data_IF_382364904736
#
_entry.id   IF_382364904736
#
_cell.length_a   1.000
_cell.length_b   1.000
_cell.length_c   1.000
_cell.angle_alpha   90.00
_cell.angle_beta   90.00
_cell.angle_gamma   90.00
#
_symmetry.space_group_name_H-M   'P 1'
#
loop_
_entity.id
_entity.type
_entity.pdbx_description
1 polymer ?
#
# COMPACT_ATOMS: atom_id res chain seq x y z
N UNK A 1 -21.61 -0.79 -10.32
CA UNK A 1 -20.21 -1.87 -9.49
C UNK A 1 -18.71 -0.86 -10.20
N UNK A 2 -18.79 -0.75 -8.83
CA UNK A 2 -17.57 0.45 -8.94
C UNK A 2 -16.15 -0.01 -7.98
N UNK A 3 -16.10 -1.20 -7.70
CA UNK A 3 -14.90 -2.44 -6.79
C UNK A 3 -14.10 -2.41 -8.38
N UNK A 4 -14.51 -2.82 -9.43
CA UNK A 4 -13.82 -3.16 -10.49
C UNK A 4 -12.53 -2.34 -11.23
N UNK A 5 -12.70 -0.98 -10.88
CA UNK A 5 -12.01 0.15 -11.95
C UNK A 5 -10.65 0.37 -10.96
N UNK A 6 -10.36 -0.11 -9.85
CA UNK A 6 -9.11 -0.58 -9.26
C UNK A 6 -8.34 -1.27 -9.54
N UNK A 7 -8.18 -2.35 -10.14
CA UNK A 7 -7.06 -3.62 -10.56
C UNK A 7 -6.19 -3.46 -8.81
N UNK A 8 -6.78 -2.68 -7.84
CA UNK A 8 -6.21 -3.34 -6.06
C UNK A 8 -7.18 -4.84 -6.20
N UNK A 9 -6.80 -5.53 -6.41
CA UNK A 9 -7.45 -6.73 -5.88
C UNK A 9 -7.14 -6.59 -4.56
N UNK A 10 -8.12 -7.76 -3.72
CA UNK A 10 -8.20 -7.52 -2.35
C UNK A 10 -6.70 -7.73 -2.03
N UNK A 11 -6.14 -8.63 -2.64
CA UNK A 11 -4.84 -9.28 -2.15
C UNK A 11 -3.59 -7.72 -2.01
N UNK A 12 -3.56 -6.86 -3.07
CA UNK A 12 -3.15 -5.86 -2.91
C UNK A 12 -3.78 -4.87 -1.62
N UNK A 13 -4.49 -4.70 -1.60
CA UNK A 13 -5.53 -4.08 -0.53
C UNK A 13 -4.73 -4.43 0.56
N UNK A 14 -4.59 -5.96 0.93
CA UNK A 14 -3.99 -6.53 2.06
C UNK A 14 -2.67 -6.19 2.39
N UNK A 15 -1.81 -6.38 1.28
CA UNK A 15 -0.51 -5.82 0.99
C UNK A 15 -0.21 -4.40 1.21
N UNK A 16 -0.84 -3.59 1.16
CA UNK A 16 -0.84 -2.21 1.28
C UNK A 16 -0.84 -1.92 2.85
N UNK A 17 -2.02 -2.44 3.64
CA UNK A 17 -2.36 -2.72 4.90
C UNK A 17 -1.11 -3.10 5.92
N UNK A 18 -0.56 -4.32 5.44
CA UNK A 18 0.89 -4.55 6.32
C UNK A 18 2.05 -3.65 6.00
N UNK A 19 2.33 -3.19 4.71
CA UNK A 19 3.34 -2.13 4.65
C UNK A 19 2.85 -0.88 5.81
N UNK A 20 1.53 0.11 5.86
CA UNK A 20 1.13 0.73 6.96
C UNK A 20 1.33 0.53 8.10
N UNK A 21 1.09 -0.77 8.45
CA UNK A 21 1.14 -1.63 9.59
C UNK A 21 2.87 -0.73 10.58
N UNK A 22 4.20 -1.70 9.53
CA UNK A 22 5.07 -1.91 10.05
C UNK A 22 5.39 -0.03 10.15
N UNK A 23 4.98 1.12 9.31
CA UNK A 23 5.11 2.25 9.32
C UNK A 23 4.54 3.09 10.72
N UNK A 24 3.28 2.59 10.50
CA UNK A 24 2.28 2.83 11.95
C UNK A 24 3.38 2.16 13.30
N UNK A 25 4.14 0.99 13.23
CA UNK A 25 4.86 0.34 14.62
C UNK A 25 5.98 1.01 14.31
N UNK A 26 6.77 1.62 13.57
CA UNK A 26 7.87 2.20 13.55
C UNK A 26 7.87 3.70 13.92
N UNK A 27 6.77 4.07 13.47
CA UNK A 27 6.40 5.44 14.16
C UNK A 27 6.41 5.50 15.71
N UNK A 28 5.87 4.40 16.25
CA UNK A 28 5.45 3.96 17.77
C UNK A 28 3.15 4.61 17.99
N UNK A 29 2.86 4.09 16.65
CA UNK A 29 1.29 4.43 16.84
C UNK A 29 0.68 3.14 16.78
N UNK A 30 -0.52 3.36 17.70
CA UNK A 30 -1.39 2.19 18.48
C UNK A 30 -2.39 1.65 16.66
N UNK A 31 -2.48 2.48 16.04
CA UNK A 31 -3.61 2.71 15.15
C UNK A 31 -2.60 3.08 13.77
N UNK A 32 -3.33 1.94 12.39
CA UNK A 32 -2.98 2.62 11.11
C UNK A 32 -4.00 4.31 10.98
N UNK A 33 -3.07 5.29 11.02
CA UNK A 33 -3.47 6.19 10.41
C UNK A 33 -3.38 6.75 8.94
N UNK A 34 -3.88 7.78 8.02
CA UNK A 34 -4.12 8.35 7.10
C UNK A 34 -2.26 8.83 6.82
N UNK A 35 -0.99 9.16 7.70
CA UNK A 35 -0.03 9.10 7.04
C UNK A 35 0.72 8.03 7.23
N UNK A 36 0.39 6.75 7.78
CA UNK A 36 1.25 5.89 7.47
C UNK A 36 0.50 4.98 6.24
N UNK A 37 -0.30 5.32 5.75
CA UNK A 37 -1.24 4.56 4.48
C UNK A 37 -0.47 5.26 3.27
N UNK A 38 -0.47 6.96 2.91
CA UNK A 38 0.07 7.95 2.12
C UNK A 38 1.83 7.11 1.91
N UNK A 39 2.55 7.16 3.03
CA UNK A 39 3.90 6.26 2.69
C UNK A 39 3.68 5.09 2.29
N UNK A 40 2.45 4.11 2.63
CA UNK A 40 2.58 2.77 2.03
C UNK A 40 2.67 3.03 0.82
N UNK A 41 1.02 3.90 0.19
CA UNK A 41 1.28 4.22 -1.20
C UNK A 41 2.55 4.61 -2.04
N UNK A 42 3.12 5.63 -1.16
CA UNK A 42 4.27 6.12 -1.78
C UNK A 42 5.46 5.18 -2.27
N UNK A 43 5.53 3.89 -1.13
CA UNK A 43 6.10 2.46 -1.25
C UNK A 43 5.82 1.65 -2.15
N UNK A 44 4.12 1.85 -2.61
CA UNK A 44 3.88 0.69 -3.85
C UNK A 44 4.11 1.62 -5.20
N UNK A 45 4.42 3.26 -5.38
CA UNK A 45 4.69 3.45 -6.94
C UNK A 45 6.28 2.81 -6.71
N UNK A 46 7.15 3.18 -6.11
CA UNK A 46 8.54 2.37 -6.08
C UNK A 46 8.77 1.10 -6.76
N UNK A 47 7.51 -0.02 -5.70
CA UNK A 47 7.14 -1.65 -5.72
C UNK A 47 6.54 -1.73 -7.29
N UNK A 48 6.04 -1.38 -7.83
CA UNK A 48 4.86 -1.22 -9.00
C UNK A 48 5.94 -0.35 -10.37
N UNK A 49 6.73 0.15 -10.17
CA UNK A 49 8.39 0.53 -10.99
C UNK A 49 9.05 -0.74 -11.51
N UNK A 50 9.13 -1.47 -10.70
CA UNK A 50 9.79 -3.00 -10.83
C UNK A 50 8.75 -3.67 -11.56
N UNK A 51 7.83 -3.09 -12.37
CA UNK A 51 7.03 -4.23 -12.98
C UNK A 51 6.59 -4.27 -14.24
N UNK A 52 7.05 -2.52 -14.64
CA UNK A 52 6.63 -2.03 -15.99
C UNK A 52 7.88 -2.58 -17.57
N UNK A 53 9.37 -2.53 -16.97
CA UNK A 53 9.97 -2.81 -17.65
C UNK A 53 10.78 -5.14 -17.79
N UNK A 54 9.34 -5.68 -17.97
CA UNK A 54 9.44 -6.95 -18.34
C UNK A 54 7.96 -6.76 -20.06
N UNK A 55 8.98 -6.03 -20.55
CA UNK A 55 8.33 -6.21 -22.22
C UNK A 55 8.87 -6.27 -22.96
#
# INVERSE_FOLDING_TARGET
>A
QAAERLRLSARTMHRMLRVARTIADLAGAADIATPHLSEALGYRGIALAGTRDAA
#
